data_IF_410450733634
#
_entry.id   IF_410450733634
#
_cell.length_a   1.000
_cell.length_b   1.000
_cell.length_c   1.000
_cell.angle_alpha   90.00
_cell.angle_beta   90.00
_cell.angle_gamma   90.00
#
_symmetry.space_group_name_H-M   'P 1'
#
loop_
_entity.id
_entity.type
_entity.pdbx_description
1 polymer ?
2 non-polymer ?
3 non-polymer ?
4 non-polymer ?
5 non-polymer ?
6 water ?
#
# COMPACT_ATOMS: atom_id res chain seq x y z
N UNK A 13 6.70 21.85 -13.87
CA UNK A 13 5.72 21.18 -14.71
C UNK A 13 5.58 19.71 -14.31
N UNK A 14 6.70 19.00 -14.28
CA UNK A 14 6.67 17.59 -13.94
C UNK A 14 6.66 17.40 -12.43
N UNK A 15 6.33 16.17 -12.02
CA UNK A 15 6.18 15.86 -10.61
C UNK A 15 7.47 16.07 -9.83
N UNK A 16 7.36 16.70 -8.67
CA UNK A 16 8.47 16.88 -7.74
C UNK A 16 8.28 15.86 -6.61
N UNK A 17 9.14 14.87 -6.47
CA UNK A 17 8.93 13.84 -5.44
C UNK A 17 9.00 14.44 -4.04
N UNK A 18 8.08 14.07 -3.16
CA UNK A 18 8.12 14.55 -1.77
C UNK A 18 9.36 14.01 -1.07
N UNK A 19 9.72 14.57 0.08
CA UNK A 19 10.87 14.05 0.83
C UNK A 19 10.62 12.62 1.30
N UNK A 20 11.70 11.89 1.50
CA UNK A 20 11.60 10.49 1.89
C UNK A 20 11.18 10.36 3.34
N UNK A 21 10.31 9.38 3.61
CA UNK A 21 9.90 9.06 4.96
C UNK A 21 11.00 8.28 5.67
N UNK A 22 10.96 8.19 7.00
CA UNK A 22 12.00 7.46 7.73
C UNK A 22 12.03 5.98 7.37
N UNK A 23 13.25 5.44 7.30
CA UNK A 23 13.48 4.02 7.08
C UNK A 23 14.27 3.50 8.27
N UNK A 24 13.79 2.41 8.86
CA UNK A 24 14.43 1.80 10.03
C UNK A 24 14.91 0.41 9.67
N UNK A 25 16.16 0.11 10.03
CA UNK A 25 16.77 -1.20 9.84
C UNK A 25 17.11 -1.76 11.21
N UNK A 26 16.14 -2.30 11.92
CA UNK A 26 16.38 -2.73 13.30
C UNK A 26 17.30 -3.93 13.39
N UNK A 27 18.09 -3.97 14.46
CA UNK A 27 18.91 -5.13 14.75
C UNK A 27 18.03 -6.30 15.17
N UNK A 28 18.67 -7.47 15.33
CA UNK A 28 17.93 -8.64 15.79
C UNK A 28 17.36 -8.43 17.19
N UNK A 29 18.03 -7.63 18.01
CA UNK A 29 17.49 -7.32 19.34
C UNK A 29 16.28 -6.40 19.24
N UNK A 30 16.36 -5.37 18.39
CA UNK A 30 15.24 -4.45 18.23
C UNK A 30 14.07 -5.10 17.49
N UNK A 31 14.35 -6.12 16.68
CA UNK A 31 13.33 -6.83 15.91
C UNK A 31 12.57 -7.85 16.74
N UNK A 32 12.74 -7.86 18.06
CA UNK A 32 12.16 -8.92 18.88
C UNK A 32 10.65 -8.80 18.97
N UNK A 33 10.13 -7.56 19.07
CA UNK A 33 8.70 -7.35 19.22
C UNK A 33 8.29 -6.10 18.42
N UNK A 34 7.28 -6.22 17.54
CA UNK A 34 6.88 -5.08 16.71
C UNK A 34 6.29 -3.92 17.50
N UNK A 35 5.37 -4.21 18.42
CA UNK A 35 4.74 -3.14 19.19
C UNK A 35 5.75 -2.38 20.04
N UNK A 36 6.72 -3.09 20.61
CA UNK A 36 7.77 -2.41 21.36
C UNK A 36 8.58 -1.52 20.44
N UNK A 37 8.93 -2.02 19.25
CA UNK A 37 9.76 -1.25 18.33
C UNK A 37 8.99 -0.06 17.76
N UNK A 38 7.73 -0.26 17.37
CA UNK A 38 6.94 0.84 16.84
C UNK A 38 6.72 1.91 17.89
N UNK A 39 6.61 1.51 19.17
CA UNK A 39 6.48 2.49 20.22
C UNK A 39 7.72 3.34 20.44
N UNK A 40 8.90 2.76 20.18
CA UNK A 40 10.13 3.51 20.38
C UNK A 40 10.42 4.44 19.21
N UNK A 41 10.03 4.06 17.99
CA UNK A 41 10.20 4.93 16.82
C UNK A 41 9.08 5.94 16.67
N UNK A 42 8.05 5.87 17.52
CA UNK A 42 6.90 6.76 17.37
C UNK A 42 7.25 8.24 17.40
N UNK A 43 8.14 8.74 18.29
CA UNK A 43 8.42 10.19 18.28
C UNK A 43 8.84 10.74 16.93
N UNK A 44 9.49 9.95 16.09
CA UNK A 44 9.88 10.40 14.76
C UNK A 44 8.84 10.02 13.70
N UNK A 45 8.41 8.77 13.69
CA UNK A 45 7.55 8.29 12.62
C UNK A 45 6.16 8.92 12.65
N UNK A 46 5.65 9.26 13.84
CA UNK A 46 4.36 9.91 13.90
C UNK A 46 4.40 11.34 13.37
N UNK A 47 5.59 11.94 13.27
CA UNK A 47 5.75 13.25 12.66
C UNK A 47 5.81 13.18 11.13
N UNK A 48 5.89 11.98 10.56
CA UNK A 48 5.87 11.80 9.11
C UNK A 48 4.68 10.99 8.63
N UNK A 49 3.84 10.48 9.54
CA UNK A 49 2.69 9.69 9.14
C UNK A 49 2.96 8.25 8.78
N UNK A 50 3.94 8.01 7.92
CA UNK A 50 4.31 6.67 7.49
C UNK A 50 5.81 6.47 7.73
N UNK A 51 6.20 5.21 7.80
CA UNK A 51 7.61 4.85 7.93
C UNK A 51 7.81 3.46 7.35
N UNK A 52 9.06 3.18 6.96
CA UNK A 52 9.43 1.90 6.37
C UNK A 52 10.34 1.14 7.32
N UNK A 53 10.14 -0.16 7.42
CA UNK A 53 10.91 -1.02 8.32
C UNK A 53 11.49 -2.17 7.50
N UNK A 54 12.82 -2.26 7.48
CA UNK A 54 13.51 -3.34 6.79
C UNK A 54 13.92 -4.40 7.80
N UNK A 55 13.38 -5.61 7.74
CA UNK A 55 13.78 -6.66 8.69
C UNK A 55 15.24 -7.04 8.48
N UNK A 56 15.84 -7.76 9.44
CA UNK A 56 17.20 -8.27 9.23
C UNK A 56 17.30 -9.09 7.96
N UNK A 57 18.52 -9.15 7.42
CA UNK A 57 18.72 -9.73 6.09
C UNK A 57 18.27 -11.19 6.03
N UNK A 58 18.42 -11.94 7.11
CA UNK A 58 18.10 -13.36 7.12
C UNK A 58 16.63 -13.64 7.42
N UNK A 59 15.83 -12.63 7.73
CA UNK A 59 14.40 -12.82 7.98
C UNK A 59 13.67 -12.85 6.65
N UNK A 60 13.41 -14.05 6.14
CA UNK A 60 12.78 -14.25 4.84
C UNK A 60 11.65 -15.27 4.98
N UNK A 61 10.43 -14.81 5.22
CA UNK A 61 9.31 -15.74 5.36
C UNK A 61 8.93 -16.33 4.02
N UNK A 62 8.57 -17.61 3.97
CA UNK A 62 8.15 -18.21 2.70
C UNK A 62 6.72 -17.84 2.36
N UNK A 63 6.48 -17.66 1.05
CA UNK A 63 5.14 -17.35 0.58
C UNK A 63 4.24 -18.58 0.75
N UNK A 64 3.18 -18.43 1.55
CA UNK A 64 2.37 -19.57 1.98
C UNK A 64 0.96 -19.56 1.38
N UNK A 65 0.73 -18.78 0.34
CA UNK A 65 -0.57 -18.78 -0.31
C UNK A 65 -0.74 -20.00 -1.20
N UNK A 66 -1.98 -20.45 -1.33
CA UNK A 66 -2.31 -21.57 -2.22
C UNK A 66 -2.33 -21.04 -3.65
N UNK A 67 -1.16 -21.01 -4.28
CA UNK A 67 -1.04 -20.41 -5.60
C UNK A 67 -1.71 -21.24 -6.68
N UNK A 68 -1.91 -22.55 -6.44
CA UNK A 68 -2.52 -23.40 -7.45
C UNK A 68 -3.98 -23.02 -7.68
N UNK A 69 -4.68 -22.65 -6.62
CA UNK A 69 -6.11 -22.32 -6.70
C UNK A 69 -6.38 -20.83 -6.53
N UNK A 70 -5.34 -20.00 -6.44
CA UNK A 70 -5.52 -18.57 -6.25
C UNK A 70 -6.14 -17.96 -7.51
N UNK A 71 -7.41 -17.61 -7.42
CA UNK A 71 -8.13 -16.97 -8.52
C UNK A 71 -8.90 -15.77 -7.99
N UNK A 72 -9.00 -14.73 -8.82
CA UNK A 72 -9.67 -13.51 -8.40
C UNK A 72 -10.06 -12.71 -9.63
N UNK A 73 -11.09 -11.89 -9.47
CA UNK A 73 -11.50 -10.93 -10.49
C UNK A 73 -11.13 -9.53 -10.02
N UNK A 74 -10.09 -8.91 -10.58
CA UNK A 74 -9.66 -7.60 -10.08
C UNK A 74 -10.64 -6.51 -10.46
N UNK A 75 -10.54 -5.39 -9.75
CA UNK A 75 -11.36 -4.22 -10.04
C UNK A 75 -10.66 -3.33 -11.05
N UNK A 76 -11.45 -2.65 -11.87
CA UNK A 76 -10.95 -1.83 -12.96
C UNK A 76 -10.78 -0.40 -12.45
N UNK A 77 -9.64 0.21 -12.76
CA UNK A 77 -9.31 1.57 -12.33
C UNK A 77 -8.99 2.43 -13.54
N UNK A 78 -9.77 3.48 -13.74
CA UNK A 78 -9.47 4.51 -14.73
C UNK A 78 -8.74 5.65 -14.04
N UNK A 79 -7.51 5.92 -14.47
CA UNK A 79 -6.66 6.85 -13.74
C UNK A 79 -7.21 8.27 -13.76
N UNK A 80 -7.81 8.69 -14.88
CA UNK A 80 -8.30 10.05 -15.04
C UNK A 80 -9.82 10.14 -14.89
N UNK A 81 -10.42 9.28 -14.07
CA UNK A 81 -11.88 9.25 -13.97
C UNK A 81 -12.44 10.52 -13.35
N UNK A 82 -11.70 11.14 -12.42
CA UNK A 82 -12.16 12.39 -11.83
C UNK A 82 -11.98 13.57 -12.77
N UNK A 83 -10.83 13.63 -13.44
CA UNK A 83 -10.57 14.73 -14.37
C UNK A 83 -11.55 14.68 -15.55
N UNK A 84 -11.80 13.48 -16.07
CA UNK A 84 -12.72 13.32 -17.17
C UNK A 84 -14.17 13.23 -16.69
N UNK A 85 -14.33 13.08 -15.39
CA UNK A 85 -15.65 12.93 -14.76
C UNK A 85 -16.47 11.87 -15.47
N UNK A 86 -15.84 10.72 -15.68
CA UNK A 86 -16.42 9.54 -16.32
C UNK A 86 -15.93 8.27 -15.66
N UNK A 100 -14.08 -7.11 -16.55
CA UNK A 100 -14.05 -7.91 -15.33
C UNK A 100 -13.71 -9.36 -15.66
N UNK A 101 -12.44 -9.63 -15.94
CA UNK A 101 -11.97 -10.95 -16.29
C UNK A 101 -11.34 -11.63 -15.08
N UNK A 102 -11.48 -12.95 -15.02
CA UNK A 102 -10.88 -13.73 -13.95
C UNK A 102 -9.43 -14.06 -14.28
N UNK A 103 -8.57 -13.91 -13.29
CA UNK A 103 -7.15 -14.23 -13.42
C UNK A 103 -6.72 -15.24 -12.38
N UNK A 104 -5.65 -15.95 -12.69
CA UNK A 104 -4.84 -16.60 -11.68
C UNK A 104 -3.68 -15.67 -11.32
N UNK A 105 -2.86 -16.07 -10.35
CA UNK A 105 -1.70 -15.27 -10.01
C UNK A 105 -0.73 -15.18 -11.18
N UNK A 106 -0.61 -16.27 -11.95
CA UNK A 106 0.29 -16.27 -13.10
C UNK A 106 -0.28 -15.46 -14.25
N UNK A 107 -1.57 -15.66 -14.57
CA UNK A 107 -2.17 -14.95 -15.69
C UNK A 107 -2.24 -13.45 -15.42
N UNK A 108 -2.49 -13.04 -14.17
CA UNK A 108 -2.47 -11.62 -13.84
C UNK A 108 -1.06 -11.05 -13.97
N UNK A 109 -0.06 -11.80 -13.52
CA UNK A 109 1.31 -11.33 -13.66
C UNK A 109 1.76 -11.25 -15.11
N UNK A 110 1.29 -12.18 -15.95
CA UNK A 110 1.58 -12.10 -17.36
C UNK A 110 0.95 -10.86 -17.99
N UNK A 111 -0.29 -10.55 -17.61
CA UNK A 111 -0.93 -9.33 -18.08
C UNK A 111 -0.23 -8.09 -17.53
N UNK A 112 0.18 -8.13 -16.27
CA UNK A 112 0.79 -6.96 -15.65
C UNK A 112 2.14 -6.62 -16.28
N UNK A 113 2.98 -7.64 -16.49
CA UNK A 113 4.29 -7.40 -17.08
C UNK A 113 4.16 -6.98 -18.54
N UNK A 114 3.21 -7.58 -19.27
CA UNK A 114 3.01 -7.19 -20.66
C UNK A 114 2.52 -5.74 -20.76
N UNK A 115 1.67 -5.31 -19.83
CA UNK A 115 1.19 -3.93 -19.86
C UNK A 115 2.33 -2.95 -19.65
N UNK A 116 3.15 -3.19 -18.62
CA UNK A 116 4.22 -2.24 -18.28
C UNK A 116 5.29 -2.22 -19.35
N UNK A 117 5.71 -3.39 -19.84
CA UNK A 117 6.75 -3.43 -20.87
C UNK A 117 6.27 -2.82 -22.18
N UNK A 118 4.98 -2.99 -22.51
CA UNK A 118 4.45 -2.35 -23.71
C UNK A 118 4.33 -0.84 -23.54
N UNK A 119 3.92 -0.39 -22.34
CA UNK A 119 3.71 1.03 -22.13
C UNK A 119 5.02 1.81 -22.17
N UNK A 120 6.06 1.30 -21.52
CA UNK A 120 7.34 1.99 -21.45
C UNK A 120 8.33 1.54 -22.51
N UNK A 121 7.98 0.53 -23.31
CA UNK A 121 8.82 0.06 -24.42
C UNK A 121 10.20 -0.38 -23.93
N UNK A 122 10.20 -1.10 -22.80
CA UNK A 122 11.45 -1.58 -22.20
C UNK A 122 11.11 -2.66 -21.19
N UNK A 123 12.08 -3.48 -20.79
CA UNK A 123 11.80 -4.50 -19.77
C UNK A 123 11.28 -3.87 -18.48
N UNK A 124 10.42 -4.63 -17.78
CA UNK A 124 9.70 -4.07 -16.65
C UNK A 124 10.67 -3.68 -15.53
N UNK A 125 11.72 -4.47 -15.32
CA UNK A 125 12.69 -4.22 -14.27
C UNK A 125 13.66 -3.10 -14.61
N UNK A 126 13.61 -2.56 -15.83
CA UNK A 126 14.50 -1.48 -16.24
C UNK A 126 13.83 -0.11 -16.16
N UNK A 127 12.53 -0.04 -15.88
CA UNK A 127 11.83 1.23 -15.79
C UNK A 127 12.16 1.87 -14.45
N UNK A 128 12.72 3.07 -14.42
CA UNK A 128 13.04 3.71 -13.14
C UNK A 128 11.79 4.04 -12.36
N UNK A 129 11.89 3.93 -11.03
CA UNK A 129 10.75 4.23 -10.17
C UNK A 129 10.32 5.68 -10.28
N UNK A 130 11.27 6.59 -10.53
CA UNK A 130 10.92 7.99 -10.69
C UNK A 130 10.12 8.24 -11.95
N UNK A 131 10.32 7.41 -12.99
CA UNK A 131 9.59 7.58 -14.24
C UNK A 131 8.15 7.10 -14.12
N UNK A 132 7.93 5.94 -13.49
CA UNK A 132 6.57 5.47 -13.25
C UNK A 132 5.82 6.46 -12.38
N UNK A 133 6.50 7.00 -11.37
CA UNK A 133 5.87 7.98 -10.48
C UNK A 133 5.48 9.25 -11.24
N UNK A 134 6.39 9.76 -12.07
CA UNK A 134 6.11 10.97 -12.83
C UNK A 134 4.99 10.73 -13.84
N UNK A 135 5.01 9.57 -14.49
CA UNK A 135 3.99 9.26 -15.50
C UNK A 135 2.63 8.96 -14.87
N UNK A 136 2.63 8.38 -13.66
CA UNK A 136 1.36 8.08 -13.01
C UNK A 136 0.56 9.34 -12.74
N UNK A 137 1.20 10.37 -12.17
CA UNK A 137 0.50 11.59 -11.83
C UNK A 137 0.18 12.43 -13.07
N UNK A 138 0.93 12.26 -14.16
CA UNK A 138 0.55 12.91 -15.41
C UNK A 138 -0.72 12.27 -15.99
N UNK A 139 -0.82 10.95 -15.89
CA UNK A 139 -1.99 10.25 -16.42
C UNK A 139 -3.24 10.54 -15.59
N UNK A 140 -3.08 10.75 -14.29
CA UNK A 140 -4.23 11.00 -13.42
C UNK A 140 -4.93 12.30 -13.84
N UNK A 141 -4.15 13.30 -14.23
CA UNK A 141 -4.70 14.59 -14.65
C UNK A 141 -4.78 14.74 -16.16
N UNK A 142 -4.42 13.70 -16.92
CA UNK A 142 -4.45 13.79 -18.38
C UNK A 142 -5.88 13.66 -18.90
N UNK A 143 -6.20 14.49 -19.90
CA UNK A 143 -7.51 14.46 -20.52
C UNK A 143 -7.50 13.75 -21.87
N UNK A 144 -6.38 13.78 -22.59
CA UNK A 144 -6.27 13.19 -23.92
C UNK A 144 -5.90 11.71 -23.89
N UNK A 145 -5.44 11.19 -22.76
CA UNK A 145 -4.99 9.81 -22.65
C UNK A 145 -5.72 9.13 -21.51
N UNK A 146 -6.50 8.10 -21.84
CA UNK A 146 -7.27 7.32 -20.86
C UNK A 146 -6.58 5.98 -20.65
N UNK A 147 -5.85 5.86 -19.55
CA UNK A 147 -5.15 4.63 -19.19
C UNK A 147 -6.00 3.89 -18.16
N UNK A 148 -6.19 2.59 -18.37
CA UNK A 148 -7.04 1.76 -17.54
C UNK A 148 -6.24 0.54 -17.07
N UNK A 149 -6.21 0.32 -15.76
CA UNK A 149 -5.50 -0.80 -15.16
C UNK A 149 -6.47 -1.59 -14.29
N UNK A 150 -5.97 -2.67 -13.70
CA UNK A 150 -6.76 -3.55 -12.85
C UNK A 150 -6.00 -3.85 -11.57
N UNK A 151 -6.75 -3.96 -10.48
CA UNK A 151 -6.18 -4.18 -9.17
C UNK A 151 -6.88 -5.29 -8.41
N UNK A 152 -6.13 -6.30 -8.03
CA UNK A 152 -6.67 -7.37 -7.20
C UNK A 152 -6.69 -6.97 -5.75
N UNK A 153 -7.72 -6.24 -5.35
CA UNK A 153 -7.76 -5.59 -4.05
C UNK A 153 -8.80 -6.24 -3.13
N UNK A 154 -8.57 -6.11 -1.83
CA UNK A 154 -9.48 -6.59 -0.80
C UNK A 154 -9.77 -8.09 -0.95
N UNK A 155 -8.72 -8.86 -1.12
CA UNK A 155 -8.80 -10.31 -1.11
C UNK A 155 -8.50 -10.79 0.30
N UNK A 156 -9.49 -11.40 0.94
CA UNK A 156 -9.33 -11.83 2.32
C UNK A 156 -8.30 -12.95 2.42
N UNK A 157 -7.54 -12.94 3.52
CA UNK A 157 -6.58 -14.01 3.78
C UNK A 157 -7.26 -15.34 4.12
N UNK A 158 -8.58 -15.36 4.27
CA UNK A 158 -9.30 -16.61 4.49
C UNK A 158 -9.64 -17.34 3.21
N UNK A 159 -9.61 -16.64 2.07
CA UNK A 159 -9.99 -17.28 0.81
C UNK A 159 -8.96 -18.31 0.38
N UNK A 160 -7.69 -17.89 0.26
CA UNK A 160 -6.63 -18.77 -0.20
C UNK A 160 -5.47 -18.84 0.79
N UNK A 161 -5.68 -18.44 2.03
CA UNK A 161 -4.62 -18.40 3.01
C UNK A 161 -3.83 -17.10 2.98
N UNK A 162 -3.17 -16.82 4.09
CA UNK A 162 -2.34 -15.64 4.18
C UNK A 162 -1.00 -15.86 3.48
N UNK A 163 -0.34 -14.76 3.12
CA UNK A 163 0.97 -14.86 2.52
C UNK A 163 2.00 -15.41 3.48
N UNK A 164 1.79 -15.23 4.79
CA UNK A 164 2.60 -15.76 5.87
C UNK A 164 2.16 -17.18 6.23
N UNK A 165 3.09 -18.03 6.64
CA UNK A 165 2.70 -19.35 7.17
C UNK A 165 1.91 -19.19 8.46
N UNK A 166 0.83 -19.97 8.57
CA UNK A 166 -0.04 -19.93 9.73
C UNK A 166 -0.30 -21.35 10.19
N UNK A 167 -0.19 -21.58 11.50
CA UNK A 167 -0.49 -22.89 12.07
C UNK A 167 -1.99 -23.16 12.03
N UNK A 168 -2.57 -23.12 10.82
CA UNK A 168 -3.99 -23.36 10.65
C UNK A 168 -4.32 -24.85 10.61
N UNK A 169 -3.39 -25.66 10.09
CA UNK A 169 -3.69 -27.03 9.75
C UNK A 169 -4.18 -27.23 8.34
N UNK A 170 -4.48 -26.15 7.61
CA UNK A 170 -4.94 -26.23 6.24
C UNK A 170 -3.81 -26.40 5.24
N UNK A 171 -2.56 -26.17 5.65
CA UNK A 171 -1.41 -26.32 4.79
C UNK A 171 -0.22 -26.71 5.65
N UNK A 172 0.70 -27.47 5.05
CA UNK A 172 1.85 -27.96 5.80
C UNK A 172 2.84 -26.83 6.07
N UNK A 173 3.40 -26.83 7.28
CA UNK A 173 4.44 -25.89 7.67
C UNK A 173 5.73 -26.68 7.88
N UNK A 174 6.76 -26.33 7.13
CA UNK A 174 8.06 -26.98 7.28
C UNK A 174 8.71 -26.52 8.58
N UNK A 175 9.63 -27.31 9.12
CA UNK A 175 10.34 -26.90 10.35
C UNK A 175 11.06 -25.57 10.20
N UNK A 176 11.61 -25.28 9.01
CA UNK A 176 12.26 -24.00 8.79
C UNK A 176 11.29 -22.84 8.68
N UNK A 177 9.98 -23.13 8.59
CA UNK A 177 8.97 -22.09 8.45
C UNK A 177 8.19 -21.84 9.74
N UNK A 178 8.43 -22.61 10.79
CA UNK A 178 7.65 -22.46 12.02
C UNK A 178 7.96 -21.15 12.72
N UNK A 179 9.21 -20.68 12.66
CA UNK A 179 9.56 -19.42 13.30
C UNK A 179 8.80 -18.25 12.68
N UNK A 180 8.48 -18.34 11.39
CA UNK A 180 7.70 -17.29 10.74
C UNK A 180 6.22 -17.41 11.06
N UNK A 181 5.72 -18.63 11.30
CA UNK A 181 4.33 -18.79 11.72
C UNK A 181 4.11 -18.31 13.15
N UNK A 182 5.16 -18.25 13.96
CA UNK A 182 5.07 -17.78 15.34
C UNK A 182 5.65 -16.39 15.54
N UNK A 183 6.18 -15.77 14.48
CA UNK A 183 6.82 -14.47 14.62
C UNK A 183 5.80 -13.39 14.92
N UNK A 184 6.22 -12.42 15.75
CA UNK A 184 5.37 -11.28 16.03
C UNK A 184 5.16 -10.37 14.83
N UNK A 185 6.07 -10.41 13.85
CA UNK A 185 5.92 -9.63 12.64
C UNK A 185 5.06 -10.33 11.60
N UNK A 186 4.67 -11.58 11.84
CA UNK A 186 3.61 -12.21 11.06
C UNK A 186 2.32 -11.43 11.27
N UNK A 187 1.75 -10.90 10.19
CA UNK A 187 0.60 -10.02 10.30
C UNK A 187 -0.61 -10.73 10.91
N UNK A 188 -0.65 -12.06 10.87
CA UNK A 188 -1.71 -12.80 11.53
C UNK A 188 -1.55 -12.83 13.04
N UNK A 189 -0.38 -12.44 13.53
CA UNK A 189 -0.09 -12.45 14.96
C UNK A 189 -0.11 -11.07 15.61
N UNK A 190 -0.57 -10.06 14.87
CA UNK A 190 -0.66 -8.71 15.42
C UNK A 190 -1.93 -8.57 16.26
N UNK A 191 -1.87 -7.84 17.37
CA UNK A 191 -3.09 -7.62 18.18
C UNK A 191 -4.08 -6.74 17.44
N UNK A 192 -5.34 -7.18 17.38
CA UNK A 192 -6.38 -6.51 16.60
C UNK A 192 -7.57 -6.11 17.44
N UNK A 193 -7.56 -6.38 18.75
CA UNK A 193 -8.71 -6.11 19.61
C UNK A 193 -8.48 -4.82 20.37
N UNK A 194 -9.40 -3.87 20.23
CA UNK A 194 -9.36 -2.62 20.97
C UNK A 194 -10.14 -2.77 22.27
N UNK A 195 -9.59 -2.18 23.34
CA UNK A 195 -10.21 -2.27 24.66
C UNK A 195 -11.46 -1.38 24.70
N UNK A 196 -12.62 -2.01 24.82
CA UNK A 196 -13.89 -1.30 24.87
C UNK A 196 -14.78 -1.91 25.94
N UNK A 197 -15.89 -1.26 26.20
CA UNK A 197 -16.85 -1.74 27.20
C UNK A 197 -17.87 -2.67 26.55
N UNK A 209 -10.65 -9.35 13.23
CA UNK A 209 -10.11 -8.86 11.97
C UNK A 209 -8.96 -9.74 11.48
N UNK A 210 -8.87 -9.89 10.16
CA UNK A 210 -7.82 -10.70 9.55
C UNK A 210 -7.14 -9.87 8.48
N UNK A 211 -5.89 -10.21 8.12
CA UNK A 211 -5.21 -9.45 7.07
C UNK A 211 -5.89 -9.62 5.72
N UNK A 212 -5.71 -8.62 4.86
CA UNK A 212 -6.24 -8.62 3.50
C UNK A 212 -5.09 -8.57 2.51
N UNK A 213 -5.33 -9.11 1.32
CA UNK A 213 -4.30 -9.24 0.30
C UNK A 213 -4.57 -8.27 -0.86
N UNK A 214 -3.49 -7.85 -1.51
CA UNK A 214 -3.55 -6.91 -2.62
C UNK A 214 -2.58 -7.32 -3.70
N UNK A 215 -3.10 -7.67 -4.87
CA UNK A 215 -2.29 -8.04 -6.02
C UNK A 215 -2.27 -6.86 -6.97
N UNK A 216 -1.11 -6.21 -7.10
CA UNK A 216 -0.99 -4.98 -7.84
C UNK A 216 -0.32 -5.13 -9.18
N UNK A 217 -0.54 -4.12 -10.03
CA UNK A 217 0.16 -3.98 -11.30
C UNK A 217 0.58 -2.53 -11.45
N UNK A 218 1.28 -2.22 -12.53
CA UNK A 218 1.73 -0.85 -12.77
C UNK A 218 0.53 0.08 -12.89
N UNK A 219 0.56 1.16 -12.12
CA UNK A 219 -0.39 2.27 -12.06
C UNK A 219 -1.62 1.95 -11.20
N UNK A 220 -1.81 0.71 -10.74
CA UNK A 220 -2.88 0.44 -9.79
C UNK A 220 -2.59 1.17 -8.49
N UNK A 221 -3.62 1.79 -7.92
CA UNK A 221 -3.41 2.78 -6.87
C UNK A 221 -4.50 2.72 -5.82
N UNK A 222 -4.27 3.46 -4.74
CA UNK A 222 -5.25 3.70 -3.69
C UNK A 222 -5.18 5.16 -3.30
N UNK A 223 -6.33 5.82 -3.19
CA UNK A 223 -6.37 7.25 -3.00
C UNK A 223 -6.20 7.61 -1.52
N UNK A 224 -6.24 8.90 -1.23
CA UNK A 224 -5.99 9.38 0.13
C UNK A 224 -7.10 8.95 1.07
N UNK A 225 -6.71 8.46 2.24
CA UNK A 225 -7.65 8.03 3.24
C UNK A 225 -6.96 7.70 4.54
N UNK A 226 -7.77 7.60 5.60
CA UNK A 226 -7.29 7.14 6.89
C UNK A 226 -8.03 5.86 7.24
N UNK A 227 -7.42 5.05 8.09
CA UNK A 227 -8.02 3.79 8.49
C UNK A 227 -9.24 4.05 9.38
N UNK A 228 -10.13 3.05 9.43
CA UNK A 228 -11.28 3.13 10.30
C UNK A 228 -10.84 3.21 11.76
N UNK A 229 -11.54 4.02 12.54
CA UNK A 229 -11.26 4.24 13.95
C UNK A 229 -9.86 4.80 14.20
N UNK A 230 -9.29 5.48 13.21
CA UNK A 230 -7.95 6.07 13.30
C UNK A 230 -6.92 5.02 13.69
N UNK A 231 -7.09 3.80 13.19
CA UNK A 231 -6.26 2.69 13.63
C UNK A 231 -4.90 2.70 12.95
N UNK A 232 -3.93 2.07 13.61
CA UNK A 232 -2.67 1.74 12.98
C UNK A 232 -2.90 0.79 11.80
N UNK A 233 -1.90 0.69 10.93
CA UNK A 233 -1.91 -0.32 9.89
C UNK A 233 -0.46 -0.69 9.56
N UNK A 234 -0.23 -1.97 9.32
CA UNK A 234 1.06 -2.47 8.89
C UNK A 234 0.88 -3.20 7.56
N UNK A 235 1.82 -2.97 6.64
CA UNK A 235 1.75 -3.53 5.30
C UNK A 235 3.07 -4.22 4.99
N UNK A 236 2.98 -5.43 4.44
CA UNK A 236 4.15 -6.21 4.07
C UNK A 236 4.06 -6.58 2.59
N UNK A 237 5.09 -6.24 1.83
CA UNK A 237 5.18 -6.61 0.42
C UNK A 237 5.88 -7.96 0.32
N UNK A 238 5.10 -9.02 0.02
CA UNK A 238 5.66 -10.36 -0.02
C UNK A 238 6.65 -10.52 -1.15
N UNK A 239 6.30 -10.06 -2.35
CA UNK A 239 7.19 -10.14 -3.50
C UNK A 239 6.70 -9.17 -4.56
N UNK A 240 7.53 -8.97 -5.57
CA UNK A 240 7.18 -8.18 -6.73
C UNK A 240 7.86 -6.83 -6.74
N UNK A 241 7.43 -6.00 -7.69
CA UNK A 241 7.98 -4.67 -7.87
C UNK A 241 7.49 -3.74 -6.75
N UNK A 242 8.21 -2.65 -6.50
CA UNK A 242 7.92 -1.85 -5.30
C UNK A 242 6.53 -1.22 -5.32
N UNK A 243 6.08 -0.82 -4.13
CA UNK A 243 4.85 -0.09 -3.93
C UNK A 243 5.20 1.30 -3.42
N UNK A 244 4.81 2.33 -4.16
CA UNK A 244 5.14 3.71 -3.81
C UNK A 244 4.08 4.26 -2.88
N UNK A 245 4.53 4.87 -1.77
CA UNK A 245 3.64 5.39 -0.74
C UNK A 245 3.77 6.90 -0.63
N UNK A 246 2.70 7.53 -0.16
CA UNK A 246 2.70 8.93 0.25
C UNK A 246 1.98 9.02 1.58
N UNK A 247 2.54 9.78 2.51
CA UNK A 247 1.99 9.86 3.85
C UNK A 247 1.95 11.29 4.35
N UNK A 248 0.96 11.56 5.19
CA UNK A 248 0.80 12.87 5.83
C UNK A 248 0.68 12.65 7.33
N UNK A 249 1.46 13.35 8.15
CA UNK A 249 1.38 13.15 9.60
C UNK A 249 0.02 13.55 10.15
N UNK A 250 -0.31 12.98 11.32
CA UNK A 250 -1.64 13.18 11.89
C UNK A 250 -1.88 14.63 12.31
N UNK A 251 -0.82 15.37 12.63
CA UNK A 251 -0.99 16.76 13.03
C UNK A 251 -1.42 17.65 11.88
N UNK A 252 -1.34 17.17 10.64
CA UNK A 252 -1.80 17.91 9.47
C UNK A 252 -3.05 17.29 8.85
N UNK A 253 -3.78 16.48 9.62
CA UNK A 253 -4.95 15.79 9.07
C UNK A 253 -6.04 16.78 8.68
N UNK A 254 -6.34 17.74 9.55
CA UNK A 254 -7.38 18.72 9.26
C UNK A 254 -6.99 19.60 8.08
N UNK A 255 -5.70 19.93 7.96
CA UNK A 255 -5.24 20.74 6.84
C UNK A 255 -5.44 20.02 5.51
N UNK A 256 -5.18 18.70 5.48
CA UNK A 256 -5.42 17.94 4.26
C UNK A 256 -6.90 17.89 3.94
N UNK A 257 -7.75 17.67 4.94
CA UNK A 257 -9.19 17.61 4.70
C UNK A 257 -9.73 18.94 4.22
N UNK A 258 -9.16 20.05 4.69
CA UNK A 258 -9.59 21.36 4.20
C UNK A 258 -9.17 21.58 2.75
N UNK A 259 -7.92 21.22 2.42
CA UNK A 259 -7.46 21.34 1.03
C UNK A 259 -8.27 20.44 0.11
N UNK A 260 -8.56 19.22 0.59
CA UNK A 260 -9.38 18.30 -0.21
C UNK A 260 -10.77 18.89 -0.46
N UNK A 261 -11.42 19.38 0.60
CA UNK A 261 -12.74 19.98 0.44
C UNK A 261 -12.72 21.20 -0.46
N UNK A 262 -11.59 21.91 -0.51
CA UNK A 262 -11.49 23.10 -1.35
C UNK A 262 -11.34 22.73 -2.83
N UNK A 263 -10.61 21.65 -3.12
CA UNK A 263 -10.24 21.34 -4.49
C UNK A 263 -10.91 20.10 -5.07
N UNK A 264 -11.44 19.21 -4.23
CA UNK A 264 -12.18 18.07 -4.75
C UNK A 264 -13.41 18.55 -5.50
N UNK A 265 -13.93 17.72 -6.42
CA UNK A 265 -15.13 18.11 -7.17
C UNK A 265 -16.26 18.57 -6.26
N UNK A 266 -16.90 19.67 -6.64
CA UNK A 266 -18.00 20.22 -5.85
C UNK A 266 -19.17 19.25 -5.76
N UNK A 267 -19.30 18.33 -6.72
CA UNK A 267 -20.37 17.34 -6.66
C UNK A 267 -20.15 16.32 -5.54
N UNK A 268 -18.91 16.12 -5.11
CA UNK A 268 -18.60 15.21 -4.02
C UNK A 268 -18.22 15.93 -2.74
N UNK A 269 -18.43 17.25 -2.67
CA UNK A 269 -17.94 18.03 -1.54
C UNK A 269 -18.67 17.67 -0.25
N UNK A 270 -20.00 17.52 -0.31
CA UNK A 270 -20.81 17.27 0.87
C UNK A 270 -20.93 15.80 1.22
N UNK A 271 -20.16 14.93 0.57
CA UNK A 271 -20.24 13.51 0.86
C UNK A 271 -19.55 13.19 2.19
N UNK A 272 -20.06 12.22 2.94
CA UNK A 272 -19.37 11.81 4.17
C UNK A 272 -17.97 11.28 3.88
N UNK A 273 -17.14 11.29 4.92
CA UNK A 273 -15.74 10.91 4.75
C UNK A 273 -15.62 9.48 4.25
N UNK A 274 -16.43 8.56 4.79
CA UNK A 274 -16.33 7.16 4.41
C UNK A 274 -16.62 6.95 2.93
N UNK A 275 -17.43 7.82 2.33
CA UNK A 275 -17.73 7.76 0.90
C UNK A 275 -16.83 8.64 0.06
N UNK A 276 -16.48 9.83 0.55
CA UNK A 276 -15.55 10.68 -0.17
C UNK A 276 -14.19 10.02 -0.33
N UNK A 277 -13.78 9.21 0.65
CA UNK A 277 -12.49 8.52 0.59
C UNK A 277 -12.40 7.53 -0.57
N UNK A 278 -13.50 7.28 -1.28
CA UNK A 278 -13.44 6.41 -2.44
C UNK A 278 -12.92 7.12 -3.68
N UNK A 279 -12.91 8.46 -3.68
CA UNK A 279 -12.53 9.23 -4.86
C UNK A 279 -11.67 10.42 -4.46
N UNK A 280 -10.83 10.25 -3.44
CA UNK A 280 -9.96 11.33 -2.97
C UNK A 280 -8.55 11.16 -3.51
N UNK A 281 -8.45 11.12 -4.83
CA UNK A 281 -7.15 11.08 -5.50
C UNK A 281 -6.68 12.50 -5.77
N UNK A 282 -5.45 12.81 -5.35
CA UNK A 282 -4.93 14.16 -5.47
C UNK A 282 -3.42 14.11 -5.57
N UNK A 283 -2.88 14.91 -6.49
CA UNK A 283 -1.44 15.01 -6.66
C UNK A 283 -0.78 15.49 -5.36
N UNK A 284 0.26 14.82 -4.86
CA UNK A 284 0.90 15.28 -3.63
C UNK A 284 1.48 16.68 -3.73
N UNK A 285 1.94 17.08 -4.92
CA UNK A 285 2.47 18.43 -5.08
C UNK A 285 1.40 19.49 -4.84
N UNK A 286 0.14 19.17 -5.14
CA UNK A 286 -0.95 20.11 -4.87
C UNK A 286 -1.13 20.28 -3.36
N UNK A 287 -1.04 19.18 -2.61
CA UNK A 287 -1.10 19.27 -1.15
C UNK A 287 0.09 20.03 -0.59
N UNK A 288 1.29 19.75 -1.12
CA UNK A 288 2.49 20.43 -0.64
C UNK A 288 2.46 21.92 -0.95
N UNK A 289 1.86 22.31 -2.08
CA UNK A 289 1.75 23.72 -2.41
C UNK A 289 0.79 24.45 -1.48
N UNK A 290 -0.13 23.73 -0.84
CA UNK A 290 -1.05 24.30 0.14
C UNK A 290 -0.55 24.15 1.57
N UNK A 291 0.73 23.81 1.75
CA UNK A 291 1.32 23.73 3.06
C UNK A 291 1.15 22.41 3.79
N UNK A 292 0.70 21.36 3.11
CA UNK A 292 0.50 20.05 3.73
C UNK A 292 1.81 19.28 3.66
N UNK A 293 2.38 18.85 4.78
CA UNK A 293 3.60 18.04 4.73
C UNK A 293 3.31 16.63 4.21
N UNK A 294 4.04 16.24 3.18
CA UNK A 294 3.86 14.93 2.53
C UNK A 294 5.22 14.24 2.45
N UNK A 295 5.25 12.96 2.78
CA UNK A 295 6.46 12.15 2.69
C UNK A 295 6.19 10.94 1.79
N UNK A 296 7.23 10.46 1.12
CA UNK A 296 7.14 9.36 0.18
C UNK A 296 8.10 8.25 0.56
N UNK A 297 7.89 7.09 -0.05
CA UNK A 297 8.81 5.96 0.07
C UNK A 297 8.49 4.94 -1.01
N UNK A 298 9.51 4.15 -1.36
CA UNK A 298 9.35 3.01 -2.26
C UNK A 298 9.49 1.75 -1.41
N UNK A 299 8.36 1.11 -1.12
CA UNK A 299 8.35 -0.12 -0.35
C UNK A 299 8.73 -1.28 -1.26
N UNK A 300 9.91 -1.85 -1.04
CA UNK A 300 10.39 -2.96 -1.85
C UNK A 300 9.98 -4.30 -1.23
N UNK A 301 10.23 -5.38 -1.97
CA UNK A 301 9.84 -6.70 -1.52
C UNK A 301 10.53 -7.06 -0.21
N UNK A 302 9.76 -7.61 0.72
CA UNK A 302 10.29 -7.99 2.02
C UNK A 302 10.40 -6.86 3.02
N UNK A 303 9.78 -5.71 2.76
CA UNK A 303 9.86 -4.55 3.64
C UNK A 303 8.48 -4.22 4.18
N UNK A 304 8.44 -3.69 5.40
CA UNK A 304 7.22 -3.29 6.07
C UNK A 304 6.97 -1.79 5.92
N UNK A 305 5.71 -1.42 5.90
CA UNK A 305 5.29 -0.02 5.97
C UNK A 305 4.24 0.11 7.05
N UNK A 306 4.47 1.02 7.99
CA UNK A 306 3.57 1.26 9.11
C UNK A 306 2.93 2.63 8.93
N UNK A 307 1.60 2.68 9.00
CA UNK A 307 0.87 3.94 9.00
C UNK A 307 0.35 4.20 10.41
N UNK A 308 0.55 5.42 10.89
CA UNK A 308 0.22 5.79 12.25
C UNK A 308 -1.21 6.29 12.34
N UNK A 309 -1.77 6.40 13.54
CA UNK A 309 -3.18 6.81 13.67
C UNK A 309 -3.47 8.14 12.99
N UNK A 310 -4.55 8.15 12.20
CA UNK A 310 -5.03 9.35 11.52
C UNK A 310 -3.98 9.92 10.55
N UNK A 311 -3.11 9.07 10.03
CA UNK A 311 -2.14 9.48 9.03
C UNK A 311 -2.73 9.19 7.65
N UNK A 312 -3.12 10.25 6.94
CA UNK A 312 -3.62 10.10 5.59
C UNK A 312 -2.52 9.55 4.70
N UNK A 313 -2.88 8.59 3.84
CA UNK A 313 -1.89 7.98 2.97
C UNK A 313 -2.51 7.57 1.66
N UNK A 314 -1.67 7.52 0.63
CA UNK A 314 -2.07 7.09 -0.70
C UNK A 314 -0.84 6.53 -1.41
N UNK A 315 -1.06 5.95 -2.58
CA UNK A 315 0.06 5.41 -3.32
C UNK A 315 -0.39 4.61 -4.53
N UNK A 316 0.61 4.00 -5.17
CA UNK A 316 0.40 3.20 -6.37
C UNK A 316 1.50 2.15 -6.45
N UNK A 317 1.30 1.19 -7.35
CA UNK A 317 2.25 0.09 -7.52
C UNK A 317 3.12 0.33 -8.75
N UNK A 318 4.41 0.03 -8.61
CA UNK A 318 5.33 0.12 -9.74
C UNK A 318 5.15 -1.01 -10.73
N UNK A 319 4.57 -2.12 -10.31
CA UNK A 319 4.37 -3.24 -11.20
C UNK A 319 3.73 -4.40 -10.48
N UNK A 320 3.89 -5.59 -11.05
CA UNK A 320 3.34 -6.81 -10.48
C UNK A 320 3.92 -7.07 -9.10
N UNK A 321 3.06 -7.10 -8.08
CA UNK A 321 3.51 -7.35 -6.72
C UNK A 321 2.38 -7.96 -5.90
N UNK A 322 2.68 -8.29 -4.66
CA UNK A 322 1.74 -8.95 -3.75
C UNK A 322 1.96 -8.40 -2.35
N UNK A 323 0.92 -7.80 -1.78
CA UNK A 323 1.01 -7.16 -0.48
C UNK A 323 -0.05 -7.71 0.47
N UNK A 324 0.25 -7.64 1.76
CA UNK A 324 -0.65 -8.06 2.82
C UNK A 324 -0.69 -6.97 3.88
N UNK A 325 -1.89 -6.64 4.35
CA UNK A 325 -2.08 -5.53 5.27
C UNK A 325 -3.12 -5.88 6.33
N UNK A 326 -2.96 -5.30 7.52
CA UNK A 326 -3.88 -5.51 8.62
C UNK A 326 -3.81 -4.30 9.55
N UNK A 327 -4.94 -4.00 10.19
CA UNK A 327 -4.98 -2.97 11.22
C UNK A 327 -4.71 -3.60 12.58
N UNK A 328 -3.89 -2.93 13.38
CA UNK A 328 -3.53 -3.45 14.69
C UNK A 328 -3.70 -2.37 15.75
N UNK A 329 -3.84 -2.82 17.00
CA UNK A 329 -4.01 -1.95 18.15
C UNK A 329 -2.77 -2.01 19.03
N UNK A 330 -2.54 -0.93 19.78
CA UNK A 330 -1.38 -0.84 20.66
C UNK A 330 -1.81 -0.74 22.13
#
# INVERSE_FOLDING_TARGET
HNMAGVGPGGYAAEFVPPPECPVFEPSWEEFTDPLSFIGRIRPLAEKTGICKIRPPKDWQPPFACEVKSFRFTPRVQRLNELEAMTRVRPREAFGFEQAVREYTLQSFGEMADNFKSDYFNMPVHMVPTELVEKEFWRLVSSIEEDVIVEYGADISSKDFGSGFPVKDGRRKILPEEEEYALSGWNLNNMPVLEQSVLAHINVDISGMKVPWLYVGMCFSSFCWHIEDHWSYSINYLHWGEPKTWYGVPSHAAEQLEEVMRELAPELFESQPDLLHQLVTIMNPNVLMEHGVPVYRTNQCAGEFVVTFPRAYHSGFNQGYNFAEAVNFCT
#
